data_IF_566974747275
#
_entry.id   IF_566974747275
#
_cell.length_a   1.000
_cell.length_b   1.000
_cell.length_c   1.000
_cell.angle_alpha   90.00
_cell.angle_beta   90.00
_cell.angle_gamma   90.00
#
_symmetry.space_group_name_H-M   'P 1'
#
loop_
_entity.id
_entity.type
_entity.pdbx_description
1 polymer ?
#
# COMPACT_ATOMS: atom_id res chain seq x y z
N UNK A 1 -9.79 1.96 0.21
CA UNK A 1 -11.05 2.28 1.37
C UNK A 1 -11.02 1.54 2.62
N UNK A 2 -11.51 2.12 3.66
CA UNK A 2 -11.25 1.75 4.95
C UNK A 2 -11.16 0.01 5.34
N UNK A 3 -12.82 -0.22 4.60
CA UNK A 3 -12.91 -2.34 4.45
C UNK A 3 -11.81 -2.43 3.83
N UNK A 4 -10.97 -2.13 2.29
CA UNK A 4 -9.99 -2.47 1.87
C UNK A 4 -8.46 -2.67 2.75
N UNK A 5 -8.54 -1.14 3.39
CA UNK A 5 -7.37 -1.37 4.49
C UNK A 5 -7.30 -1.88 5.51
N UNK A 6 -8.64 -2.14 5.99
CA UNK A 6 -8.97 -3.18 7.37
C UNK A 6 -8.57 -4.94 6.45
N UNK A 7 -8.77 -5.52 5.53
CA UNK A 7 -8.41 -6.36 5.70
C UNK A 7 -6.88 -6.96 4.84
N UNK A 8 -6.19 -5.85 4.32
CA UNK A 8 -4.85 -6.07 4.07
C UNK A 8 -3.74 -6.39 5.70
N UNK A 9 -4.79 -4.87 6.29
CA UNK A 9 -4.16 -4.79 7.67
C UNK A 9 -4.09 -6.72 8.43
N UNK A 10 -5.13 -6.86 8.91
CA UNK A 10 -5.37 -8.20 8.72
C UNK A 10 -4.77 -9.33 8.35
N UNK A 11 -4.76 -9.21 7.23
CA UNK A 11 -3.57 -10.49 6.65
C UNK A 11 -2.32 -10.21 6.93
N UNK A 12 -1.97 -8.89 6.92
CA UNK A 12 -0.63 -8.81 7.06
C UNK A 12 -0.45 -9.14 8.69
N UNK A 13 -0.90 -8.90 9.73
CA UNK A 13 -0.69 -9.37 10.73
C UNK A 13 -0.76 -10.77 11.42
N UNK A 14 -1.95 -11.46 10.60
CA UNK A 14 -2.09 -12.80 10.49
C UNK A 14 -0.42 -13.50 9.67
N UNK A 15 -0.33 -12.78 8.46
CA UNK A 15 0.69 -13.67 8.15
C UNK A 15 2.32 -13.34 8.99
N UNK A 16 2.39 -12.43 9.40
CA UNK A 16 3.62 -11.79 11.04
C UNK A 16 3.21 -12.86 12.24
N UNK A 17 2.15 -13.45 11.82
CA UNK A 17 1.85 -14.20 13.48
C UNK A 17 2.28 -15.74 13.05
N UNK A 18 1.90 -16.41 11.87
CA UNK A 18 2.38 -17.94 11.22
C UNK A 18 4.30 -17.79 11.39
N UNK A 19 4.80 -16.77 10.37
CA UNK A 19 5.92 -16.56 10.61
C UNK A 19 6.73 -15.16 10.34
N UNK A 20 7.07 -14.86 11.30
CA UNK A 20 8.42 -13.84 11.37
C UNK A 20 9.34 -13.20 10.32
N UNK A 21 9.62 -14.35 9.43
CA UNK A 21 10.88 -14.58 8.57
C UNK A 21 10.58 -14.61 7.17
N UNK A 22 9.28 -15.01 6.59
CA UNK A 22 9.18 -15.45 5.51
C UNK A 22 8.76 -14.38 5.05
N UNK A 23 8.92 -13.87 4.11
CA UNK A 23 8.75 -12.70 3.29
C UNK A 23 6.97 -12.80 3.06
N UNK A 24 6.34 -11.69 2.81
CA UNK A 24 5.01 -10.94 2.30
C UNK A 24 5.53 -10.34 1.08
N UNK A 25 4.22 -11.29 0.67
CA UNK A 25 4.05 -10.91 -1.12
C UNK A 25 2.69 -9.95 -1.29
N UNK A 26 2.69 -8.72 -1.85
CA UNK A 26 1.90 -7.86 -1.84
C UNK A 26 1.74 -7.43 -3.44
N UNK A 27 0.70 -8.18 -3.98
CA UNK A 27 0.15 -7.83 -5.42
C UNK A 27 -0.41 -6.45 -5.74
N UNK A 28 -0.02 -5.58 -6.50
CA UNK A 28 -0.94 -3.98 -6.24
C UNK A 28 -0.96 -3.77 -7.89
N UNK A 29 -2.22 -4.22 -8.20
CA UNK A 29 -3.30 -3.70 -9.08
C UNK A 29 -4.04 -2.41 -8.47
N UNK A 30 -3.50 -0.71 -8.85
CA UNK A 30 -4.58 -0.16 -7.63
C UNK A 30 -4.64 1.66 -8.37
N UNK A 31 -5.71 1.65 -8.72
CA UNK A 31 -5.96 3.12 -9.21
C UNK A 31 -5.44 4.77 -7.75
N UNK A 32 -5.09 3.73 -6.74
CA UNK A 32 -5.32 4.67 -5.63
C UNK A 32 -6.63 4.63 -4.79
N UNK A 33 -6.97 5.60 -3.97
CA UNK A 33 -7.67 5.65 -2.76
C UNK A 33 -7.78 6.26 -1.53
N UNK A 34 -8.64 6.36 -0.59
CA UNK A 34 -8.46 7.58 0.44
C UNK A 34 -6.85 7.69 1.60
N UNK A 35 -6.49 8.52 1.19
CA UNK A 35 -4.96 8.63 2.12
C UNK A 35 -4.72 8.19 3.32
N UNK A 36 -5.88 8.03 4.09
CA UNK A 36 -5.46 7.70 5.52
C UNK A 36 -5.51 5.98 5.37
N UNK A 37 -6.62 5.45 4.64
CA UNK A 37 -6.17 3.78 4.61
C UNK A 37 -5.54 3.12 3.93
N UNK A 38 -4.43 4.34 3.24
CA UNK A 38 -3.30 3.80 2.81
C UNK A 38 -2.31 3.75 3.54
N UNK A 39 -2.09 5.21 4.72
CA UNK A 39 -1.15 5.04 5.42
C UNK A 39 -1.61 4.02 6.65
N UNK A 40 -2.66 3.58 6.98
CA UNK A 40 -2.81 2.38 7.74
C UNK A 40 -2.20 1.26 7.37
N UNK A 41 -1.94 0.80 5.70
CA UNK A 41 -1.37 -0.53 5.39
C UNK A 41 -0.19 0.08 5.31
N UNK A 42 0.34 1.52 5.12
CA UNK A 42 1.90 1.59 5.13
C UNK A 42 2.37 1.53 6.10
N UNK A 43 1.93 1.83 7.65
CA UNK A 43 2.84 1.91 8.91
C UNK A 43 2.64 -0.01 9.15
N UNK A 44 1.28 -0.31 8.74
CA UNK A 44 1.48 -1.67 9.08
C UNK A 44 2.65 -3.00 8.33
N UNK A 45 2.82 -2.41 7.45
CA UNK A 45 4.13 -2.44 6.13
C UNK A 45 5.46 -2.44 7.11
N UNK A 46 5.97 -1.40 7.38
CA UNK A 46 6.48 -1.08 8.68
C UNK A 46 6.42 -1.28 9.62
N UNK A 47 5.69 -1.83 10.23
CA UNK A 47 5.48 -2.28 11.63
C UNK A 47 5.83 -3.52 11.90
N UNK A 48 5.46 -4.46 10.75
CA UNK A 48 5.85 -5.89 10.63
C UNK A 48 7.09 -6.24 10.52
N UNK A 49 7.80 -7.55 11.22
CA UNK A 49 8.64 -8.07 11.10
C UNK A 49 9.22 -8.83 9.68
N UNK A 50 8.54 -9.71 9.00
CA UNK A 50 8.73 -10.03 7.98
C UNK A 50 8.74 -9.21 6.72
N UNK A 51 10.37 -9.42 5.81
CA UNK A 51 10.13 -8.46 4.91
C UNK A 51 9.19 -8.49 3.77
N UNK A 52 8.67 -7.11 3.07
CA UNK A 52 7.43 -7.61 2.67
C UNK A 52 7.97 -6.88 0.85
N UNK A 53 7.80 -7.55 0.14
CA UNK A 53 7.91 -7.69 -1.00
C UNK A 53 6.58 -7.15 -2.03
N UNK A 54 6.81 -6.35 -2.68
CA UNK A 54 5.58 -5.54 -3.59
C UNK A 54 5.81 -5.79 -5.28
N UNK A 55 4.55 -6.17 -5.80
CA UNK A 55 4.58 -6.46 -7.18
C UNK A 55 3.42 -5.23 -7.97
N UNK A 56 3.64 -4.59 -8.67
CA UNK A 56 3.08 -3.85 -9.59
C UNK A 56 2.26 -4.65 -10.48
N UNK A 57 1.17 -4.87 -11.14
CA UNK A 57 0.96 -5.41 -11.76
C UNK A 57 -0.38 -4.47 -12.59
N UNK A 58 -0.20 -4.33 -13.81
CA UNK A 58 -1.10 -3.22 -14.30
C UNK A 58 -0.79 -1.76 -13.66
N UNK A 59 -1.51 -1.68 -12.52
CA UNK A 59 -0.95 0.13 -11.91
C UNK A 59 -0.75 -0.19 -10.40
N UNK A 60 0.16 0.71 -10.04
CA UNK A 60 0.44 1.62 -9.12
C UNK A 60 0.20 2.73 -9.08
N UNK A 61 -0.77 3.28 -8.86
CA UNK A 61 -1.17 5.10 -9.20
C UNK A 61 -1.37 5.53 -7.23
N UNK A 62 -1.03 6.86 -7.33
CA UNK A 62 -1.45 8.03 -6.16
C UNK A 62 -1.14 6.86 -5.09
N UNK A 63 -1.98 6.62 -3.77
CA UNK A 63 -1.49 5.78 -2.63
C UNK A 63 -1.15 4.39 -2.79
N UNK A 64 -1.49 3.97 -4.36
CA UNK A 64 -0.85 2.53 -5.33
C UNK A 64 1.05 2.42 -5.29
N UNK A 65 1.03 3.65 -5.57
CA UNK A 65 2.14 4.00 -6.03
C UNK A 65 3.51 4.16 -4.64
N UNK A 66 2.62 4.90 -3.84
CA UNK A 66 3.01 4.63 -2.75
C UNK A 66 3.57 3.45 -1.80
N UNK A 67 2.46 2.47 -1.00
CA UNK A 67 2.76 1.47 -1.20
C UNK A 67 3.50 0.41 -1.83
N UNK A 68 3.48 0.66 -3.11
CA UNK A 68 4.56 -0.38 -3.90
C UNK A 68 5.77 0.37 -3.78
N UNK A 69 6.31 1.72 -3.45
CA UNK A 69 7.77 1.99 -3.01
C UNK A 69 7.59 1.68 -1.46
N UNK A 70 6.66 1.47 -1.08
CA UNK A 70 7.51 0.90 0.62
C UNK A 70 7.15 -0.52 1.10
N UNK A 71 7.32 -1.44 0.15
CA UNK A 71 8.15 -2.35 0.16
C UNK A 71 9.61 -2.54 0.55
N UNK A 72 9.98 -3.50 0.96
CA UNK A 72 11.45 -3.71 1.43
C UNK A 72 12.37 -3.56 0.38
N UNK A 73 13.63 -2.68 0.79
CA UNK A 73 14.71 -2.63 -0.21
C UNK A 73 15.18 -4.01 -0.94
N UNK A 74 15.63 -3.41 -2.39
CA UNK A 74 15.52 -4.49 -3.21
C UNK A 74 14.00 -5.85 -3.43
N UNK A 75 13.02 -5.65 -2.82
CA UNK A 75 12.10 -6.48 -3.05
C UNK A 75 10.86 -5.51 -3.49
N UNK A 76 11.15 -4.69 -4.64
CA UNK A 76 9.93 -3.53 -5.24
C UNK A 76 9.76 -3.99 -6.53
N UNK A 77 9.00 -4.75 -7.00
CA UNK A 77 9.22 -5.32 -8.49
C UNK A 77 7.46 -5.05 -9.34
N UNK A 78 8.07 -4.91 -10.82
CA UNK A 78 6.89 -4.53 -11.42
C UNK A 78 6.90 -5.02 -12.75
N UNK A 79 6.08 -5.75 -13.40
CA UNK A 79 6.08 -6.32 -14.50
C UNK A 79 6.36 -5.36 -15.55
N UNK A 80 6.79 -5.42 -17.19
CA UNK A 80 7.55 -5.06 -17.88
C UNK A 80 5.94 -3.65 -18.58
N UNK A 81 4.75 -4.47 -18.57
CA UNK A 81 4.00 -3.21 -19.24
C UNK A 81 3.41 -2.12 -17.81
N UNK A 82 3.74 -3.01 -16.78
CA UNK A 82 3.14 -1.81 -15.19
C UNK A 82 2.86 -0.20 -15.27
N UNK A 83 2.37 0.22 -14.98
CA UNK A 83 2.42 1.64 -15.04
C UNK A 83 2.14 2.25 -13.30
N UNK A 84 3.54 3.18 -13.02
CA UNK A 84 3.58 4.14 -11.78
C UNK A 84 3.03 5.46 -12.10
N UNK A 85 2.24 5.57 -11.37
CA UNK A 85 1.78 7.26 -11.52
C UNK A 85 1.72 7.57 -9.81
N UNK A 86 2.31 8.91 -9.71
CA UNK A 86 2.35 9.72 -8.60
C UNK A 86 1.81 11.40 -8.65
N UNK A 87 0.85 11.63 -7.71
CA UNK A 87 0.69 12.64 -7.57
C UNK A 87 0.15 13.16 -5.91
N UNK A 88 -0.02 14.69 -5.78
CA UNK A 88 -0.09 15.21 -4.89
C UNK A 88 -1.60 14.94 -4.45
N UNK A 89 -1.99 14.59 -3.09
CA UNK A 89 -3.07 14.92 -2.66
C UNK A 89 -3.93 15.80 -3.41
N UNK A 90 -5.60 15.18 -2.93
CA UNK A 90 -6.98 16.05 -3.82
C UNK A 90 -7.67 16.00 -2.40
N UNK A 91 -8.50 16.95 -1.98
CA UNK A 91 -9.38 16.87 -1.16
C UNK A 91 -10.53 18.73 -1.53
N UNK A 92 -11.19 18.47 -0.64
CA UNK A 92 -12.25 19.72 -0.74
C UNK A 92 -12.71 20.02 0.97
N UNK A 93 -12.89 21.54 0.82
CA UNK A 93 -13.61 22.17 2.05
C UNK A 93 -14.65 22.94 1.88
N UNK A 94 -15.48 22.80 3.09
CA UNK A 94 -16.83 23.60 3.15
C UNK A 94 -17.32 24.28 4.08
N UNK A 95 -17.64 25.14 3.94
CA UNK A 95 -17.81 26.02 5.27
C UNK A 95 -18.20 26.99 5.31
N UNK A 96 -18.81 27.75 6.08
CA UNK A 96 -19.18 29.91 5.70
C UNK A 96 -17.53 30.14 6.22
N UNK A 97 -17.59 31.36 5.39
CA UNK A 97 -16.33 32.48 5.44
C UNK A 97 -16.71 33.88 6.44
N UNK A 98 -16.93 33.60 7.93
CA UNK A 98 -17.26 34.41 8.99
C UNK A 98 -17.11 35.87 7.79
#
# INVERSE_FOLDING_TARGET
SDEVAGLVVAQLLYLQSEDKKIPIHIYINSPGGVVTAGLAIYDTMQFIKPPVATWCVGQASSMGSLLLAAGAPGLRFALPHSRIMVHQPSGSAHGELL
#
